data_IF_305727519994
#
_entry.id   IF_305727519994
#
_cell.length_a   1.000
_cell.length_b   1.000
_cell.length_c   1.000
_cell.angle_alpha   90.00
_cell.angle_beta   90.00
_cell.angle_gamma   90.00
#
_symmetry.space_group_name_H-M   'P 1'
#
loop_
_entity.id
_entity.type
_entity.pdbx_description
1 polymer ?
#
# COMPACT_ATOMS: atom_id res chain seq x y z
N UNK A 1 0.75 -9.53 -3.82
CA UNK A 1 0.88 -10.33 -2.39
C UNK A 1 1.90 -10.52 -1.41
N UNK A 2 2.02 -10.07 -0.07
CA UNK A 2 3.43 -10.71 0.56
C UNK A 2 2.68 -11.23 1.80
N UNK A 3 3.79 -12.13 2.38
CA UNK A 3 3.70 -12.68 3.20
C UNK A 3 4.32 -12.78 4.09
N UNK A 4 3.62 -12.59 5.61
CA UNK A 4 4.50 -12.25 6.76
C UNK A 4 4.59 -13.69 8.24
N UNK A 5 5.66 -14.13 8.05
CA UNK A 5 5.55 -15.62 9.67
C UNK A 5 5.33 -14.60 10.91
N UNK A 6 4.32 -14.57 11.43
CA UNK A 6 4.19 -14.01 12.82
C UNK A 6 4.89 -14.45 14.22
N UNK A 7 5.05 -13.76 15.53
CA UNK A 7 5.50 -14.60 16.75
C UNK A 7 4.86 -15.57 16.89
N UNK A 8 3.71 -16.30 16.56
CA UNK A 8 2.59 -17.53 17.27
C UNK A 8 2.68 -18.27 15.87
N UNK A 9 3.80 -18.44 15.18
CA UNK A 9 3.90 -19.15 13.83
C UNK A 9 2.56 -19.51 12.96
N UNK A 10 1.59 -18.14 13.16
CA UNK A 10 1.10 -18.02 11.55
C UNK A 10 1.35 -16.86 10.62
N UNK A 11 0.53 -16.90 9.72
CA UNK A 11 0.96 -16.47 8.70
C UNK A 11 0.05 -15.53 8.09
N UNK A 12 0.46 -14.18 8.21
CA UNK A 12 -0.10 -12.95 7.53
C UNK A 12 0.18 -12.98 6.10
N UNK A 13 -1.52 -12.75 5.66
CA UNK A 13 -0.73 -12.54 4.21
C UNK A 13 -1.76 -10.99 3.72
N UNK A 14 -0.89 -10.77 3.14
CA UNK A 14 -1.85 -8.99 2.56
C UNK A 14 -1.92 -8.85 1.08
N UNK A 15 -3.44 -9.01 0.71
CA UNK A 15 -3.49 -9.08 -0.79
C UNK A 15 -3.67 -7.17 -1.25
N UNK A 16 -2.83 -6.84 -1.76
CA UNK A 16 -3.18 -5.96 -2.81
C UNK A 16 -3.80 -5.96 -4.06
N UNK A 17 -4.95 -5.51 -4.19
CA UNK A 17 -5.62 -4.98 -5.67
C UNK A 17 -5.45 -3.91 -5.71
N UNK A 18 -5.25 -3.82 -7.72
CA UNK A 18 -4.80 -2.32 -8.48
C UNK A 18 -6.10 -1.64 -9.03
N UNK A 19 -7.11 -2.86 -9.33
CA UNK A 19 -7.74 -2.34 -10.37
C UNK A 19 -9.54 -2.63 -9.79
N UNK A 20 -9.14 -1.59 -8.52
CA UNK A 20 -10.29 -1.43 -7.86
C UNK A 20 -12.06 -1.06 -8.63
N UNK A 21 -11.56 -0.66 -9.67
CA UNK A 21 -12.93 -0.27 -10.67
C UNK A 21 -13.55 -1.59 -11.38
N UNK A 22 -12.91 -2.31 -11.76
CA UNK A 22 -13.05 -3.77 -12.20
C UNK A 22 -13.81 -4.50 -11.06
N UNK A 23 -13.15 -4.48 -10.18
CA UNK A 23 -13.96 -5.30 -9.06
C UNK A 23 -14.86 -4.62 -8.46
N UNK A 24 -14.88 -3.45 -8.64
CA UNK A 24 -16.43 -3.03 -8.22
C UNK A 24 -18.16 -2.86 -9.25
N UNK A 25 -17.10 -2.80 -10.69
CA UNK A 25 -18.16 -2.84 -11.32
C UNK A 25 -18.66 -4.47 -11.76
N UNK A 26 -17.56 -5.40 -11.71
CA UNK A 26 -17.80 -7.02 -11.17
C UNK A 26 -19.23 -7.31 -10.05
N UNK A 27 -18.77 -6.75 -8.58
CA UNK A 27 -19.03 -7.09 -7.23
C UNK A 27 -20.06 -6.06 -6.49
N UNK A 28 -19.98 -5.22 -7.15
CA UNK A 28 -20.60 -3.76 -6.24
C UNK A 28 -19.72 -3.79 -5.49
N UNK A 29 -20.08 -1.91 -5.10
CA UNK A 29 -19.18 -1.43 -3.69
C UNK A 29 -19.76 -2.05 -2.95
N UNK A 30 -20.52 -2.38 -2.52
CA UNK A 30 -21.43 -2.61 -1.09
C UNK A 30 -21.40 -3.77 -0.14
N UNK A 31 -21.50 -4.84 -1.42
CA UNK A 31 -21.38 -6.26 -0.76
C UNK A 31 -19.82 -6.69 -0.43
N UNK A 32 -19.53 -6.57 0.93
CA UNK A 32 -18.02 -7.07 1.29
C UNK A 32 -18.12 -8.31 1.81
N UNK A 33 -19.24 -9.01 1.72
CA UNK A 33 -19.15 -10.77 1.91
C UNK A 33 -18.59 -11.46 0.19
N UNK A 34 -19.60 -10.56 -0.68
CA UNK A 34 -19.11 -10.86 -2.26
C UNK A 34 -17.68 -10.82 -2.37
N UNK A 35 -17.54 -9.78 -2.17
CA UNK A 35 -15.88 -9.25 -2.31
C UNK A 35 -14.65 -10.11 -1.48
N UNK A 36 -14.92 -10.54 -0.07
CA UNK A 36 -14.49 -11.25 0.47
C UNK A 36 -14.12 -12.48 0.17
N UNK A 37 -15.38 -13.20 -0.11
CA UNK A 37 -15.76 -14.53 -0.81
C UNK A 37 -15.05 -14.55 -2.45
N UNK A 38 -14.63 -13.84 -2.95
CA UNK A 38 -13.73 -13.44 -4.39
C UNK A 38 -12.25 -13.61 -3.80
N UNK A 39 -12.05 -12.65 -2.94
CA UNK A 39 -10.55 -12.42 -2.46
C UNK A 39 -10.24 -14.08 -2.07
N UNK A 40 -10.75 -14.39 -1.09
CA UNK A 40 -10.89 -15.93 -0.67
C UNK A 40 -10.46 -16.90 -1.48
N UNK A 41 -11.61 -17.05 -2.86
CA UNK A 41 -11.15 -18.18 -3.44
C UNK A 41 -10.12 -17.77 -4.26
N UNK A 42 -9.60 -16.19 -4.98
CA UNK A 42 -8.27 -16.02 -5.56
C UNK A 42 -7.15 -16.38 -4.74
N UNK A 43 -7.23 -16.12 -3.28
CA UNK A 43 -6.29 -16.82 -2.60
C UNK A 43 -5.35 -18.28 -2.11
N UNK A 44 -6.81 -18.90 -2.19
CA UNK A 44 -6.96 -20.21 -2.16
C UNK A 44 -6.37 -21.27 -3.66
N UNK A 45 -6.97 -20.76 -4.73
CA UNK A 45 -6.53 -20.82 -5.88
C UNK A 45 -5.09 -20.57 -6.60
N UNK A 46 -4.57 -19.44 -5.69
CA UNK A 46 -2.99 -18.90 -5.80
C UNK A 46 -2.54 -20.23 -4.86
N UNK A 47 -2.80 -20.35 -3.53
CA UNK A 47 -2.08 -21.37 -2.69
C UNK A 47 -1.68 -22.63 -3.03
N UNK A 48 -3.39 -22.99 -3.54
CA UNK A 48 -3.11 -24.28 -4.33
C UNK A 48 -2.38 -24.81 -5.31
N UNK A 49 -2.22 -23.93 -6.22
CA UNK A 49 -1.66 -23.65 -7.64
C UNK A 49 0.27 -23.99 -7.39
N UNK A 50 0.31 -23.28 -6.40
CA UNK A 50 1.71 -22.72 -5.31
C UNK A 50 2.59 -24.17 -4.74
N UNK A 51 1.57 -24.98 -4.42
CA UNK A 51 1.52 -26.31 -3.64
C UNK A 51 1.60 -26.09 -2.14
N UNK A 52 0.88 -24.60 -1.91
CA UNK A 52 1.45 -24.35 -0.26
C UNK A 52 -0.04 -24.88 0.73
N UNK A 53 0.48 -25.80 1.39
CA UNK A 53 -0.57 -26.44 2.31
C UNK A 53 -1.23 -25.45 3.04
N UNK A 54 -2.29 -25.74 2.93
CA UNK A 54 -2.84 -24.63 4.43
C UNK A 54 -4.38 -24.83 4.54
N UNK A 55 -5.01 -24.64 5.83
CA UNK A 55 -5.91 -25.02 6.79
C UNK A 55 -6.84 -23.61 5.59
N UNK A 56 -8.11 -24.34 5.91
CA UNK A 56 -9.09 -23.19 5.17
C UNK A 56 -9.45 -22.30 5.82
N UNK A 57 -9.42 -21.15 4.92
CA UNK A 57 -9.33 -19.91 5.48
C UNK A 57 -10.49 -19.43 5.95
N UNK A 58 -10.58 -19.06 7.24
CA UNK A 58 -12.26 -18.56 7.35
C UNK A 58 -12.30 -17.37 6.88
N UNK A 59 -13.94 -17.00 6.53
CA UNK A 59 -13.90 -15.32 6.43
C UNK A 59 -13.80 -14.49 7.20
N UNK A 60 -14.28 -14.67 8.99
CA UNK A 60 -13.49 -14.30 10.08
C UNK A 60 -12.42 -13.89 10.44
N UNK A 61 -11.48 -14.51 9.81
CA UNK A 61 -9.79 -14.12 9.68
C UNK A 61 -9.55 -12.76 9.08
N UNK A 62 -10.65 -12.96 7.98
CA UNK A 62 -10.18 -11.53 6.61
C UNK A 62 -10.60 -10.32 7.14
N UNK A 63 -9.32 -9.25 7.28
CA UNK A 63 -9.94 -8.07 7.50
C UNK A 63 -9.65 -7.29 6.04
N UNK A 64 -10.48 -6.38 5.76
CA UNK A 64 -10.34 -5.90 4.36
C UNK A 64 -10.45 -3.98 4.65
N UNK A 65 -9.37 -3.09 4.14
CA UNK A 65 -9.32 -2.20 4.29
C UNK A 65 -9.33 -1.15 2.72
N UNK A 66 -10.39 -0.56 2.62
CA UNK A 66 -10.56 0.02 1.15
C UNK A 66 -9.52 1.30 1.06
N UNK A 67 -8.38 1.39 0.55
CA UNK A 67 -7.75 2.78 0.91
C UNK A 67 -8.29 3.45 -0.54
N UNK A 68 -9.18 4.42 -0.02
CA UNK A 68 -9.35 5.73 -1.25
C UNK A 68 -8.49 6.24 -2.09
N UNK A 69 -7.26 6.64 -1.60
CA UNK A 69 -5.61 7.01 -1.63
C UNK A 69 -5.00 6.74 -1.19
N UNK A 70 -4.23 5.54 -1.84
CA UNK A 70 -3.20 4.35 -1.39
C UNK A 70 -1.86 4.86 -2.46
N UNK A 71 -1.52 5.43 -3.00
CA UNK A 71 -0.77 5.85 -4.05
C UNK A 71 -0.66 7.25 -4.80
N UNK A 72 0.09 8.09 -5.29
CA UNK A 72 0.25 8.94 -5.55
C UNK A 72 0.13 8.96 -7.20
N UNK A 73 -0.82 9.83 -8.06
CA UNK A 73 -1.22 9.55 -9.06
C UNK A 73 -0.56 10.87 -10.04
N UNK A 74 0.32 10.29 -11.20
CA UNK A 74 1.16 11.61 -11.80
C UNK A 74 2.46 11.55 -11.40
N UNK A 75 3.21 12.60 -11.82
CA UNK A 75 4.57 12.67 -11.53
C UNK A 75 5.01 12.92 -10.30
N UNK A 76 4.01 13.70 -9.55
CA UNK A 76 4.61 13.70 -7.99
C UNK A 76 4.82 15.09 -8.06
N UNK A 77 5.68 15.72 -7.16
CA UNK A 77 6.35 16.89 -6.70
C UNK A 77 7.95 17.09 -7.32
N UNK A 78 8.31 17.56 -7.85
CA UNK A 78 10.34 17.58 -7.81
C UNK A 78 10.72 17.42 -6.67
N UNK A 79 11.73 17.20 -6.73
CA UNK A 79 12.69 17.01 -5.24
C UNK A 79 13.06 18.95 -4.80
N UNK A 80 13.54 19.35 -6.19
CA UNK A 80 13.67 20.81 -5.78
C UNK A 80 12.39 21.74 -4.73
N UNK A 81 11.48 21.26 -5.06
CA UNK A 81 10.22 22.69 -4.44
C UNK A 81 9.91 21.35 -3.01
N UNK A 82 10.89 20.67 -2.17
CA UNK A 82 10.37 20.09 -1.01
C UNK A 82 10.49 21.13 -0.07
N UNK A 83 11.12 21.89 -0.30
CA UNK A 83 11.10 23.03 0.85
C UNK A 83 11.31 24.70 0.14
N UNK A 84 10.45 25.52 0.48
CA UNK A 84 10.13 26.79 0.35
C UNK A 84 11.02 27.76 1.67
N UNK A 85 11.36 28.04 1.32
CA UNK A 85 12.52 28.97 2.24
C UNK A 85 11.95 30.20 3.03
N UNK A 86 11.09 30.70 1.94
CA UNK A 86 10.58 32.26 2.21
C UNK A 86 9.43 32.37 3.51
N UNK A 87 8.73 30.62 3.43
CA UNK A 87 7.77 30.49 3.74
C UNK A 87 8.16 29.94 5.45
N UNK A 88 9.23 28.67 5.33
CA UNK A 88 9.58 27.68 6.19
C UNK A 88 8.64 26.92 5.99
N UNK A 89 8.43 26.60 5.22
CA UNK A 89 7.82 25.19 4.43
C UNK A 89 8.03 23.72 3.91
N UNK A 90 7.91 23.20 4.52
CA UNK A 90 8.32 21.76 4.25
C UNK A 90 7.69 20.27 3.31
N UNK A 91 8.06 20.17 2.31
CA UNK A 91 6.94 19.19 1.59
C UNK A 91 7.77 17.64 2.02
N UNK A 92 7.26 16.51 2.40
CA UNK A 92 7.52 15.13 2.16
C UNK A 92 6.28 14.41 2.33
N UNK A 93 6.70 12.68 1.65
CA UNK A 93 6.20 12.19 1.42
C UNK A 93 5.99 11.07 0.32
N UNK A 94 6.03 9.93 -0.20
CA UNK A 94 5.75 9.08 -1.31
C UNK A 94 5.56 10.07 -2.94
N UNK A 95 4.62 10.88 -2.42
CA UNK A 95 4.61 12.12 -3.69
C UNK A 95 5.64 13.21 -4.56
N UNK A 96 6.69 13.24 -2.88
CA UNK A 96 7.53 13.36 -3.97
C UNK A 96 8.77 12.88 -4.74
N UNK A 97 9.09 13.20 -5.73
CA UNK A 97 9.91 12.65 -6.79
C UNK A 97 11.42 12.31 -6.51
N UNK A 98 11.07 11.16 -6.27
CA UNK A 98 12.61 10.59 -5.78
C UNK A 98 12.47 8.88 -6.39
N UNK A 99 14.02 8.68 -5.62
CA UNK A 99 13.55 6.87 -5.69
C UNK A 99 12.56 6.16 -4.87
N UNK A 100 11.85 5.38 -5.08
CA UNK A 100 10.71 4.87 -4.30
C UNK A 100 9.53 6.13 -4.58
N UNK A 101 9.15 6.37 -5.45
CA UNK A 101 8.03 7.38 -5.40
C UNK A 101 6.88 6.21 -5.20
N UNK A 102 6.11 6.85 -4.86
CA UNK A 102 4.93 5.62 -4.39
C UNK A 102 5.32 4.97 -3.35
N UNK A 103 5.61 4.62 -2.73
CA UNK A 103 6.26 3.97 -1.77
C UNK A 103 6.40 4.25 0.03
N UNK A 104 6.49 3.18 0.45
CA UNK A 104 7.47 3.49 2.21
C UNK A 104 8.48 3.82 1.90
N UNK A 105 9.73 3.44 0.93
CA UNK A 105 10.58 4.01 1.17
C UNK A 105 10.92 5.12 0.64
N UNK A 106 9.81 5.33 -0.09
CA UNK A 106 10.37 6.83 -1.13
C UNK A 106 9.46 7.95 -0.20
N UNK A 107 9.15 7.46 0.96
CA UNK A 107 8.13 8.81 2.16
C UNK A 107 9.35 8.68 3.24
N UNK A 108 10.21 7.42 3.62
CA UNK A 108 11.03 8.00 4.33
C UNK A 108 12.18 8.60 3.91
N UNK A 109 12.65 8.45 2.92
CA UNK A 109 13.69 9.31 1.86
C UNK A 109 13.40 10.82 1.58
N UNK A 110 12.32 10.66 1.14
CA UNK A 110 11.88 12.03 0.89
C UNK A 110 12.33 13.44 2.36
N UNK A 111 11.43 12.66 3.43
CA UNK A 111 11.37 12.94 4.80
C UNK A 111 12.84 13.33 5.35
N UNK A 112 14.05 12.50 5.08
CA UNK A 112 15.20 12.40 5.77
C UNK A 112 15.78 13.89 4.64
N UNK A 113 15.31 13.57 3.55
CA UNK A 113 16.44 14.78 2.53
C UNK A 113 15.57 16.29 2.64
N UNK A 114 14.96 16.29 3.01
CA UNK A 114 13.65 17.61 3.88
C UNK A 114 14.81 18.10 4.95
N UNK A 115 14.55 16.95 6.02
CA UNK A 115 15.98 17.53 7.22
C UNK A 115 16.77 17.95 6.49
N UNK A 116 17.57 17.25 6.43
CA UNK A 116 18.83 17.48 5.81
C UNK A 116 18.94 19.10 4.94
N UNK A 117 17.74 19.12 4.41
CA UNK A 117 17.98 20.53 3.79
C UNK A 117 17.84 21.65 5.20
N UNK A 118 16.80 21.06 6.06
CA UNK A 118 16.97 21.96 6.83
C UNK A 118 18.06 22.70 8.15
N UNK A 119 18.76 21.51 8.25
CA UNK A 119 19.78 21.47 8.74
C UNK A 119 20.86 22.42 7.88
N UNK A 120 21.35 22.44 6.52
CA UNK A 120 21.77 22.92 5.88
C UNK A 120 21.44 24.43 5.85
N UNK A 121 20.35 25.05 6.38
CA UNK A 121 19.38 26.62 6.04
C UNK A 121 19.82 26.86 7.35
N UNK A 122 19.45 26.48 8.60
CA UNK A 122 19.73 26.71 9.62
C UNK A 122 20.98 26.40 10.37
#
# INVERSE_FOLDING_TARGET
MIFQRQFDNSLGIVLHTRNMENIINKYGREDRNILYKYLSDKLNTFLIKNHIAFKNILLDDISMMNWRASQPVGEGIPERLQLCEEYNIGFCGDWIQLEGYGTVYGAILSGLKLSNKFIQFY
#
